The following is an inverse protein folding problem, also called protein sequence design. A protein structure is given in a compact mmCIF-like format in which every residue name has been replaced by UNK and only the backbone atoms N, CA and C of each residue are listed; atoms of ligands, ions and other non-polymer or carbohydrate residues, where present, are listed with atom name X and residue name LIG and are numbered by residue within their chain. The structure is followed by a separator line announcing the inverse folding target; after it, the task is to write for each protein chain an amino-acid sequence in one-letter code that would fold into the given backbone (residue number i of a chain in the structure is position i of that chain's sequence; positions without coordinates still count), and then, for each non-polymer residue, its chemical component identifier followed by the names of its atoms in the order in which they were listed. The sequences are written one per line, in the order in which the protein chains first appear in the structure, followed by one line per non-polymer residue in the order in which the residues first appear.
data_IF_065894653390
#
_entry.id   IF_065894653390
#
_cell.length_a   1.000
_cell.length_b   1.000
_cell.length_c   1.000
_cell.angle_alpha   90.00
_cell.angle_beta   90.00
_cell.angle_gamma   90.00
#
_symmetry.space_group_name_H-M   'P 1'
#
loop_
_entity.id
_entity.type
_entity.pdbx_description
1 polymer ?
#
# COMPACT_ATOMS: atom_id res chain seq x y z
N UNK A 1 -17.44 5.90 2.67
CA UNK A 1 -16.52 6.24 2.06
C UNK A 1 -16.73 4.52 1.45
N UNK A 2 -16.20 4.32 0.19
CA UNK A 2 -16.30 3.07 -0.45
C UNK A 2 -15.18 2.70 -0.94
N UNK A 3 -15.02 1.14 -0.83
CA UNK A 3 -13.69 0.41 -1.48
C UNK A 3 -13.91 0.13 -3.14
N UNK A 4 -12.91 -0.04 -3.76
CA UNK A 4 -13.11 -0.96 -5.10
C UNK A 4 -12.48 -2.32 -4.89
N UNK A 5 -13.48 -3.20 -4.32
CA UNK A 5 -12.75 -4.74 -4.42
C UNK A 5 -11.87 -4.96 -5.87
N UNK A 6 -10.76 -5.92 -5.70
CA UNK A 6 -9.64 -6.39 -7.03
C UNK A 6 -10.55 -7.38 -7.68
N UNK A 7 -11.15 -8.26 -6.88
CA UNK A 7 -11.98 -9.64 -6.77
C UNK A 7 -12.94 -9.49 -8.01
N UNK A 8 -14.12 -8.85 -7.60
CA UNK A 8 -15.47 -8.40 -8.19
C UNK A 8 -15.69 -7.14 -8.44
N UNK A 9 -14.65 -6.47 -8.94
CA UNK A 9 -14.53 -4.72 -9.32
C UNK A 9 -15.68 -4.23 -8.88
N UNK A 10 -16.93 -4.09 -7.81
CA UNK A 10 -17.67 -3.35 -6.90
C UNK A 10 -17.04 -2.75 -6.05
N UNK A 11 -17.77 -1.81 -5.31
CA UNK A 11 -17.50 -0.81 -4.48
C UNK A 11 -18.48 -1.90 -3.27
N UNK A 12 -17.36 -1.75 -2.41
CA UNK A 12 -18.02 -2.33 -0.69
C UNK A 12 -17.79 -1.50 0.11
N UNK A 13 -18.30 -1.35 1.79
CA UNK A 13 -18.30 -0.54 2.35
C UNK A 13 -17.38 -0.66 3.48
N UNK A 14 -16.37 -1.44 3.10
CA UNK A 14 -14.87 -1.78 4.26
C UNK A 14 -14.35 -2.93 3.45
N UNK A 15 -12.88 -2.62 3.80
CA UNK A 15 -12.22 -3.94 3.54
C UNK A 15 -12.64 -5.34 4.66
N UNK A 16 -13.09 -5.15 5.48
CA UNK A 16 -13.85 -6.62 6.05
C UNK A 16 -14.85 -6.90 4.68
N UNK A 17 -15.79 -6.44 4.48
CA UNK A 17 -16.47 -6.62 2.86
C UNK A 17 -15.68 -7.13 1.83
N UNK A 18 -14.95 -6.29 1.68
CA UNK A 18 -13.85 -6.98 0.35
C UNK A 18 -13.03 -8.55 0.46
N UNK A 19 -12.66 -8.34 2.05
CA UNK A 19 -12.32 -9.62 2.26
C UNK A 19 -13.24 -10.99 2.18
N UNK A 20 -14.76 -10.61 2.89
CA UNK A 20 -15.53 -11.32 2.71
C UNK A 20 -15.66 -12.03 1.17
N UNK A 21 -15.87 -10.83 0.23
CA UNK A 21 -16.07 -11.23 -1.23
C UNK A 21 -15.37 -11.84 -1.89
N UNK A 22 -14.10 -12.20 -1.18
CA UNK A 22 -12.76 -12.51 -1.70
C UNK A 22 -12.49 -14.39 -0.88
N UNK A 23 -13.27 -14.37 -0.34
CA UNK A 23 -13.49 -15.44 0.41
C UNK A 23 -13.24 -16.71 -0.57
N UNK A 24 -12.06 -17.68 -0.43
CA UNK A 24 -12.12 -19.19 -1.14
C UNK A 24 -11.09 -18.81 -2.09
N UNK A 25 -10.45 -17.54 -2.16
CA UNK A 25 -9.07 -17.33 -2.92
C UNK A 25 -7.69 -16.84 -2.47
N UNK A 26 -6.43 -17.44 -2.73
CA UNK A 26 -5.13 -17.36 -1.95
C UNK A 26 -4.77 -15.99 -1.73
N UNK A 27 -5.35 -15.15 -2.62
CA UNK A 27 -5.26 -13.69 -2.58
C UNK A 27 -5.67 -12.82 -1.69
N UNK A 28 -5.40 -11.86 -0.80
CA UNK A 28 -5.96 -11.22 0.05
C UNK A 28 -6.30 -9.60 -0.04
N UNK A 29 -6.94 -8.99 0.17
CA UNK A 29 -7.22 -7.57 -0.17
C UNK A 29 -6.29 -6.44 0.54
N UNK A 30 -5.64 -5.91 -0.38
CA UNK A 30 -4.48 -4.72 -0.22
C UNK A 30 -4.94 -3.25 0.55
N UNK A 31 -4.64 -3.27 1.79
CA UNK A 31 -5.10 -1.95 2.62
C UNK A 31 -3.83 -1.39 2.76
N UNK A 32 -3.32 -0.83 1.59
CA UNK A 32 -2.41 0.13 1.55
C UNK A 32 -3.36 1.56 1.44
N UNK A 33 -3.09 2.76 1.89
CA UNK A 33 -4.00 3.84 2.21
C UNK A 33 -3.11 4.64 1.03
N UNK A 34 -4.26 5.15 0.01
CA UNK A 34 -4.17 5.81 -1.50
C UNK A 34 -4.70 6.89 -1.32
N UNK A 35 -4.15 7.93 -1.43
CA UNK A 35 -5.06 9.07 -1.85
C UNK A 35 -5.94 8.76 -2.92
N UNK A 36 -7.04 9.45 -3.32
CA UNK A 36 -8.10 9.24 -4.49
C UNK A 36 -8.01 10.34 -4.90
N UNK A 37 -7.11 11.20 -5.02
CA UNK A 37 -7.53 12.92 -6.09
C UNK A 37 -8.50 13.29 -5.59
N UNK A 38 -9.65 13.04 -4.94
CA UNK A 38 -10.86 13.61 -4.75
C UNK A 38 -10.71 14.25 -3.67
N UNK A 39 -10.50 15.57 -4.03
CA UNK A 39 -10.77 16.72 -2.91
C UNK A 39 -12.12 16.42 -2.18
N UNK A 40 -12.89 16.62 -0.97
CA UNK A 40 -14.27 17.13 -0.51
C UNK A 40 -14.21 18.91 -1.33
N UNK A 41 -15.63 18.94 -1.20
CA UNK A 41 -15.73 20.14 -1.49
C UNK A 41 -14.97 21.54 -0.25
N UNK A 42 -14.56 20.87 0.51
CA UNK A 42 -13.67 21.31 1.79
C UNK A 42 -12.32 21.82 0.98
N UNK A 43 -11.49 20.91 0.07
CA UNK A 43 -10.47 20.59 -0.31
C UNK A 43 -9.61 19.56 0.05
N UNK A 44 -10.14 18.66 1.76
CA UNK A 44 -9.25 17.74 2.26
C UNK A 44 -9.36 16.66 0.75
N UNK A 45 -7.98 15.90 0.59
CA UNK A 45 -7.87 14.85 0.03
C UNK A 45 -8.43 13.79 0.90
N UNK A 46 -9.42 13.08 -0.03
CA UNK A 46 -10.10 11.37 0.84
C UNK A 46 -8.88 10.63 0.63
N UNK A 47 -8.70 10.26 1.35
CA UNK A 47 -7.51 9.03 1.71
C UNK A 47 -8.21 7.68 2.00
N UNK A 48 -8.43 6.71 0.85
CA UNK A 48 -8.69 5.58 1.28
C UNK A 48 -8.02 3.78 1.10
N UNK A 49 -8.40 2.96 1.35
CA UNK A 49 -7.63 1.91 1.26
C UNK A 49 -8.28 1.67 0.27
N UNK A 50 -7.24 0.61 -0.68
CA UNK A 50 -6.83 0.38 -1.59
C UNK A 50 -7.98 -0.34 -1.94
N UNK A 51 -8.09 -1.80 -1.49
CA UNK A 51 -8.96 -3.01 -1.79
C UNK A 51 -8.25 -3.80 -3.02
N UNK A 52 -7.57 -3.68 -3.90
CA UNK A 52 -7.11 -4.48 -5.08
C UNK A 52 -6.30 -5.55 -3.91
N UNK A 53 -6.63 -6.61 -5.26
CA UNK A 53 -6.42 -8.23 -5.40
C UNK A 53 -4.44 -7.99 -4.61
N UNK A 54 -4.37 -8.36 -3.93
CA UNK A 54 -2.66 -8.76 -3.38
C UNK A 54 -2.45 -10.33 -3.00
N UNK A 55 -1.27 -10.20 -3.24
CA UNK A 55 -0.57 -11.95 -3.24
C UNK A 55 0.71 -11.35 -2.41
N UNK A 56 1.27 -12.78 -1.68
CA UNK A 56 2.58 -13.03 -1.27
C UNK A 56 3.61 -13.11 -2.22
N UNK A 57 4.87 -12.34 -2.50
CA UNK A 57 6.27 -12.53 -2.97
C UNK A 57 7.11 -13.35 -2.22
N UNK A 58 8.31 -13.67 -2.94
CA UNK A 58 9.43 -14.06 -1.97
C UNK A 58 10.09 -12.79 -1.42
N UNK A 59 9.78 -11.81 -1.06
CA UNK A 59 10.30 -10.50 -0.61
C UNK A 59 9.00 -9.55 -0.30
N UNK A 60 7.93 -10.74 0.19
CA UNK A 60 6.69 -9.69 0.85
C UNK A 60 5.47 -9.82 0.08
N UNK A 61 4.70 -8.45 0.06
CA UNK A 61 3.72 -8.58 -0.64
C UNK A 61 3.24 -7.62 -2.10
N UNK A 62 2.58 -7.82 -2.81
CA UNK A 62 2.03 -7.00 -3.91
C UNK A 62 0.40 -7.07 -4.17
N UNK A 63 0.43 -5.69 -4.85
CA UNK A 63 -1.31 -5.78 -5.21
C UNK A 63 -1.38 -5.41 -6.83
N UNK A 64 -2.81 -5.87 -7.33
CA UNK A 64 -2.93 -5.36 -8.81
C UNK A 64 -2.91 -3.88 -9.32
N UNK A 65 -2.85 -3.16 -8.22
CA UNK A 65 -2.51 -1.43 -8.61
C UNK A 65 -0.83 -0.79 -8.11
N UNK A 66 -0.22 -2.16 -8.22
CA UNK A 66 1.19 -1.64 -8.33
C UNK A 66 1.55 -1.42 -6.78
N UNK A 67 1.01 -1.25 -5.42
CA UNK A 67 1.15 -1.33 -4.19
C UNK A 67 2.16 -2.51 -4.07
N UNK A 68 3.47 -2.35 -3.19
CA UNK A 68 4.48 -3.70 -3.04
C UNK A 68 4.73 -3.01 -1.42
N UNK A 69 4.75 -4.12 -0.37
CA UNK A 69 5.34 -4.05 1.03
C UNK A 69 6.47 -4.80 1.07
N UNK A 70 7.20 -4.81 1.43
CA UNK A 70 8.99 -5.75 1.57
C UNK A 70 8.68 -5.46 3.72
N UNK A 71 9.12 -6.33 3.60
CA UNK A 71 9.44 -6.53 5.00
C UNK A 71 10.69 -6.17 5.95
N UNK A 72 10.56 -5.55 6.82
CA UNK A 72 11.31 -4.69 7.24
C UNK A 72 13.08 -5.46 7.58
N UNK A 73 13.06 -6.65 7.97
CA UNK A 73 14.26 -7.60 7.80
C UNK A 73 14.57 -7.85 6.42
N UNK A 74 14.10 -8.14 5.65
CA UNK A 74 14.22 -7.81 3.96
C UNK A 74 15.04 -6.60 3.56
N UNK A 75 14.13 -5.32 4.02
CA UNK A 75 14.69 -4.31 3.34
C UNK A 75 15.98 -4.18 4.17
N UNK A 76 16.12 -4.29 5.56
CA UNK A 76 17.61 -3.72 5.72
C UNK A 76 18.50 -4.83 5.46
N UNK A 77 18.13 -6.28 4.98
CA UNK A 77 19.72 -7.27 4.31
C UNK A 77 20.27 -6.77 3.06
N UNK A 78 18.78 -5.80 2.42
CA UNK A 78 18.95 -5.54 1.25
C UNK A 78 20.04 -3.91 1.32
N UNK A 79 19.89 -3.64 2.78
CA UNK A 79 20.51 -2.08 2.72
C UNK A 79 19.67 -0.56 2.53
N UNK A 80 18.38 -0.83 2.31
CA UNK A 80 17.53 0.49 2.43
C UNK A 80 16.48 0.20 3.42
N UNK A 81 15.25 1.17 3.57
CA UNK A 81 14.29 1.48 4.39
C UNK A 81 13.14 2.50 4.00
N UNK A 82 12.29 2.35 4.33
CA UNK A 82 10.49 3.18 3.68
C UNK A 82 11.39 4.37 4.84
N UNK A 83 11.15 5.45 3.90
CA UNK A 83 11.44 7.29 4.76
C UNK A 83 10.41 7.71 4.00
N UNK A 84 9.65 9.03 5.05
CA UNK A 84 9.25 9.87 4.32
C UNK A 84 9.73 11.08 3.47
N UNK A 85 9.33 11.95 2.75
CA UNK A 85 9.96 12.49 1.63
C UNK A 85 11.19 13.82 2.72
N UNK A 86 10.67 13.98 3.87
CA UNK A 86 11.40 14.99 4.75
C UNK A 86 12.77 14.30 5.64
N UNK A 87 12.49 13.35 5.73
CA UNK A 87 13.64 12.12 6.52
C UNK A 87 14.39 11.60 5.64
N UNK A 88 14.23 11.79 4.07
CA UNK A 88 14.82 11.08 3.18
C UNK A 88 16.76 11.41 3.11
N UNK A 89 16.84 12.83 3.38
CA UNK A 89 17.98 13.68 3.34
C UNK A 89 18.82 13.57 4.62
N UNK A 90 18.09 13.18 5.85
CA UNK A 90 19.05 12.84 7.21
C UNK A 90 19.26 11.11 6.86
N UNK A 91 18.58 10.50 6.42
CA UNK A 91 18.35 9.39 6.56
C UNK A 91 19.90 7.86 6.28
N UNK A 92 19.92 8.28 4.65
CA UNK A 92 21.22 7.68 4.16
C UNK A 92 22.54 8.06 5.06
N UNK A 93 22.63 9.30 5.69
CA UNK A 93 23.82 9.62 6.30
C UNK A 93 24.26 8.76 7.88
N UNK A 94 22.70 8.74 8.50
CA UNK A 94 22.75 7.95 9.55
C UNK A 94 22.77 6.73 9.65
N UNK A 95 22.20 6.42 8.97
CA UNK A 95 22.06 4.84 8.93
C UNK A 95 22.84 4.29 7.86
N UNK A 96 23.53 4.86 6.75
CA UNK A 96 24.54 4.03 5.07
C UNK A 96 23.15 3.47 4.99
N UNK A 97 22.12 3.28 4.71
CA UNK A 97 20.68 2.85 3.83
C UNK A 97 20.01 3.66 2.97
N UNK A 98 19.98 2.74 1.70
CA UNK A 98 19.07 3.98 0.69
C UNK A 98 17.74 4.33 1.39
N UNK A 99 17.21 5.33 1.55
CA UNK A 99 16.16 6.24 1.50
C UNK A 99 15.07 5.43 0.45
N UNK A 100 13.90 4.84 0.27
CA UNK A 100 12.92 4.51 -0.77
C UNK A 100 11.38 5.16 -0.01
N UNK A 101 11.07 6.37 -0.64
CA UNK A 101 9.85 6.63 -0.52
C UNK A 101 8.59 5.95 -0.30
N UNK A 102 7.41 5.69 0.69
CA UNK A 102 6.29 5.07 0.48
C UNK A 102 5.85 6.02 -0.27
N UNK A 103 5.91 5.97 -1.34
CA UNK A 103 4.48 6.70 -2.17
C UNK A 103 3.87 5.63 -3.04
N UNK A 104 3.92 4.24 -2.42
CA UNK A 104 3.03 3.49 -2.82
C UNK A 104 3.00 3.28 -3.89
N UNK A 105 4.00 3.64 -5.22
CA UNK A 105 4.01 3.55 -6.44
C UNK A 105 5.86 3.19 -6.81
N UNK A 106 5.96 2.25 -7.69
CA UNK A 106 7.11 2.18 -8.88
C UNK A 106 7.66 3.18 -8.39
#
# INVERSE_FOLDING_TARGET
MFIKCGNCHRRHSSIAAVRACSQGSEISSCSWLVDTGHCTEDGEAVIVECGADSWTTDRGWRCATGHSHVPADIRYQEGWDYVTADEAAGFANETGRLPVLMNGHP
#
